data_IF_077459901479
#
_entry.id   IF_077459901479
#
_cell.length_a   1.000
_cell.length_b   1.000
_cell.length_c   1.000
_cell.angle_alpha   90.00
_cell.angle_beta   90.00
_cell.angle_gamma   90.00
#
_symmetry.space_group_name_H-M   'P 1'
#
loop_
_entity.id
_entity.type
_entity.pdbx_description
1 polymer ?
#
# COMPACT_ATOMS: atom_id res chain seq x y z
N UNK A 1 -11.69 12.88 -28.31
CA UNK A 1 -10.94 14.13 -27.04
C UNK A 1 -9.72 13.25 -26.63
N UNK A 2 -8.22 13.76 -27.33
CA UNK A 2 -6.93 12.98 -26.55
C UNK A 2 -6.79 13.14 -25.60
N UNK A 3 -6.22 12.17 -25.02
CA UNK A 3 -5.66 11.44 -23.86
C UNK A 3 -4.24 12.28 -23.37
N UNK A 4 -3.94 13.02 -24.56
CA UNK A 4 -2.31 13.89 -24.60
C UNK A 4 -2.92 15.17 -23.81
N UNK A 5 -3.82 15.76 -24.49
CA UNK A 5 -4.76 16.92 -23.53
C UNK A 5 -5.11 17.12 -22.32
N UNK A 6 -5.66 15.61 -21.96
CA UNK A 6 -5.31 15.03 -20.50
C UNK A 6 -4.07 14.88 -19.54
N UNK A 7 -3.38 14.17 -19.92
CA UNK A 7 -1.67 14.46 -19.35
C UNK A 7 -1.26 15.73 -19.27
N UNK A 8 -1.68 16.86 -20.16
CA UNK A 8 -0.94 18.19 -20.08
C UNK A 8 -1.44 18.95 -18.79
N UNK A 9 -2.90 18.76 -19.23
CA UNK A 9 -3.75 19.28 -18.00
C UNK A 9 -3.58 18.76 -16.26
N UNK A 10 -2.89 17.63 -16.45
CA UNK A 10 -2.57 16.57 -14.92
C UNK A 10 -1.19 17.62 -14.95
N UNK A 11 -0.22 16.94 -16.12
CA UNK A 11 0.89 18.20 -15.65
C UNK A 11 1.14 19.41 -14.80
N UNK A 12 0.07 20.55 -15.91
CA UNK A 12 0.07 21.66 -15.46
C UNK A 12 -0.42 21.43 -13.88
N UNK A 13 -1.68 21.03 -13.64
CA UNK A 13 -2.17 21.01 -12.29
C UNK A 13 -0.96 20.69 -11.38
N UNK A 14 -0.39 19.84 -11.76
CA UNK A 14 1.10 18.89 -10.55
C UNK A 14 1.89 19.93 -10.33
N UNK A 15 2.65 20.70 -11.55
CA UNK A 15 3.20 21.77 -11.38
C UNK A 15 2.90 23.47 -10.55
N UNK A 16 1.30 23.34 -10.65
CA UNK A 16 0.76 24.53 -9.82
C UNK A 16 0.84 23.83 -8.01
N UNK A 17 0.81 23.09 -7.85
CA UNK A 17 0.25 22.06 -6.66
C UNK A 17 1.83 22.11 -5.81
N UNK A 18 2.77 21.49 -6.83
CA UNK A 18 4.25 21.80 -6.08
C UNK A 18 4.66 23.32 -6.07
N UNK A 19 4.46 24.30 -6.50
CA UNK A 19 4.93 25.54 -6.66
C UNK A 19 4.46 26.16 -5.40
N UNK A 20 3.02 25.66 -5.06
CA UNK A 20 2.69 26.05 -3.69
C UNK A 20 2.83 25.29 -2.23
N UNK A 21 3.11 24.12 -2.43
CA UNK A 21 3.87 22.87 -1.75
C UNK A 21 5.24 23.50 -1.58
N UNK A 22 5.92 23.60 -2.53
CA UNK A 22 7.23 24.49 -2.05
C UNK A 22 7.32 25.88 -1.30
N UNK A 23 6.07 26.75 -1.78
CA UNK A 23 6.37 27.90 -0.77
C UNK A 23 5.94 27.26 0.94
N UNK A 24 4.98 26.65 1.27
CA UNK A 24 4.85 26.41 2.65
C UNK A 24 5.98 25.37 3.47
N UNK A 25 6.47 24.37 2.03
CA UNK A 25 7.64 24.41 2.91
C UNK A 25 8.99 25.45 3.65
N UNK A 26 8.83 26.35 2.43
CA UNK A 26 9.86 27.43 3.07
C UNK A 26 9.56 28.33 4.12
N UNK A 27 8.47 28.18 4.77
CA UNK A 27 7.78 28.67 5.48
C UNK A 27 8.15 27.85 6.67
N UNK A 28 7.50 26.86 6.47
CA UNK A 28 8.16 26.07 7.58
C UNK A 28 9.53 25.57 8.06
N UNK A 29 10.13 26.27 7.05
CA UNK A 29 11.88 26.05 7.86
C UNK A 29 12.09 27.21 8.07
N UNK A 30 11.01 28.69 7.88
CA UNK A 30 11.60 29.73 8.94
C UNK A 30 10.91 29.16 10.15
N UNK A 31 10.03 28.50 10.60
CA UNK A 31 9.56 28.24 11.51
C UNK A 31 8.11 28.99 11.84
N UNK A 32 7.35 29.71 10.40
CA UNK A 32 6.04 30.00 10.33
C UNK A 32 4.94 28.88 10.71
N UNK A 33 4.39 29.14 11.23
CA UNK A 33 2.56 28.66 11.56
C UNK A 33 2.28 28.56 9.98
N UNK A 34 1.69 27.44 9.38
CA UNK A 34 1.10 27.46 7.70
C UNK A 34 -0.54 27.55 8.17
N UNK A 35 -1.69 27.64 7.93
CA UNK A 35 -2.69 28.62 8.02
C UNK A 35 -3.59 26.69 8.02
N UNK A 36 -5.05 27.64 8.91
CA UNK A 36 -5.85 26.22 8.68
C UNK A 36 -6.64 25.87 7.08
N UNK A 37 -6.29 26.93 6.34
CA UNK A 37 -7.06 26.77 4.91
C UNK A 37 -5.41 26.19 3.93
N UNK A 38 -4.35 26.31 4.57
CA UNK A 38 -2.75 25.60 3.57
C UNK A 38 -2.98 24.10 4.41
N UNK A 39 -3.51 23.50 5.37
CA UNK A 39 -4.00 22.24 5.83
C UNK A 39 -4.92 21.60 4.85
N UNK A 40 -6.17 22.76 4.88
CA UNK A 40 -6.63 21.58 4.30
C UNK A 40 -7.08 21.95 2.85
N UNK A 41 -6.24 22.84 2.00
CA UNK A 41 -5.44 22.68 0.62
C UNK A 41 -4.50 21.67 0.19
N UNK A 42 -3.66 20.90 1.77
CA UNK A 42 -3.19 20.19 1.41
C UNK A 42 -3.70 18.60 1.46
N UNK A 43 -5.08 18.76 2.05
CA UNK A 43 -5.24 17.35 2.21
C UNK A 43 -6.61 16.94 1.18
N UNK A 44 -6.48 18.51 0.35
CA UNK A 44 -7.71 17.80 -0.45
C UNK A 44 -7.35 18.61 -1.49
N UNK A 45 -7.70 19.28 -2.25
CA UNK A 45 -6.76 19.95 -3.52
C UNK A 45 -5.47 19.56 -3.95
N UNK A 46 -4.54 19.98 -3.07
CA UNK A 46 -2.96 19.38 -3.50
C UNK A 46 -3.13 17.79 -3.26
N UNK A 47 -4.31 16.60 -3.60
CA UNK A 47 -3.58 15.36 -3.91
C UNK A 47 -4.83 15.19 -5.00
N UNK A 48 -3.54 14.25 -5.84
CA UNK A 48 -4.03 14.67 -7.51
C UNK A 48 -4.36 12.93 -7.60
N UNK A 49 -4.38 12.14 -6.47
CA UNK A 49 -4.37 10.59 -7.06
C UNK A 49 -5.63 9.97 -7.75
N UNK A 50 -6.85 10.53 -7.59
CA UNK A 50 -7.83 10.32 -8.57
C UNK A 50 -7.70 11.10 -10.11
N UNK A 51 -6.90 12.10 -9.75
CA UNK A 51 -6.80 12.20 -11.34
C UNK A 51 -5.62 11.58 -12.16
N UNK A 52 -4.72 11.04 -11.40
CA UNK A 52 -3.67 9.97 -11.95
C UNK A 52 -3.77 8.71 -12.26
N UNK A 53 -4.99 8.10 -11.15
CA UNK A 53 -5.22 7.13 -11.77
C UNK A 53 -6.62 6.96 -12.76
N UNK A 54 -7.64 8.13 -13.13
CA UNK A 54 -7.98 8.02 -14.60
C UNK A 54 -7.52 8.35 -15.27
N UNK A 55 -6.27 8.89 -15.68
CA UNK A 55 -5.26 9.02 -16.44
C UNK A 55 -4.45 7.00 -17.38
N UNK A 56 -4.35 6.61 -16.22
CA UNK A 56 -3.57 4.94 -15.65
C UNK A 56 -4.74 4.60 -16.51
N UNK A 57 -6.00 4.75 -16.28
CA UNK A 57 -7.06 3.72 -16.91
C UNK A 57 -7.56 4.09 -17.81
N UNK A 58 -7.87 5.39 -18.43
CA UNK A 58 -8.39 5.10 -20.00
C UNK A 58 -6.85 5.22 -20.75
N UNK A 59 -5.57 4.77 -20.75
CA UNK A 59 -4.37 4.75 -20.70
C UNK A 59 -4.21 3.16 -21.24
N UNK A 60 -4.91 2.55 -20.39
CA UNK A 60 -4.71 0.96 -20.17
C UNK A 60 -6.24 0.26 -20.97
N UNK A 61 -7.18 1.13 -21.36
CA UNK A 61 -8.35 0.80 -22.11
C UNK A 61 -8.07 0.89 -23.75
N UNK A 62 -8.06 -0.06 -24.28
CA UNK A 62 -8.09 -0.73 -25.65
C UNK A 62 -8.34 0.58 -26.92
N UNK A 63 -9.75 1.13 -26.23
CA UNK A 63 -10.45 2.41 -26.65
C UNK A 63 -10.48 3.45 -25.90
N UNK A 64 -9.56 4.32 -25.69
CA UNK A 64 -9.48 5.29 -24.69
C UNK A 64 -10.82 6.10 -25.72
N UNK A 65 -11.00 6.39 -26.73
CA UNK A 65 -11.83 7.32 -26.66
C UNK A 65 -13.54 6.69 -26.28
N UNK A 66 -14.13 5.12 -26.42
CA UNK A 66 -15.42 4.79 -25.86
C UNK A 66 -14.81 4.39 -23.93
N UNK A 67 -13.34 4.23 -23.60
CA UNK A 67 -13.42 4.84 -22.15
C UNK A 67 -13.78 5.70 -21.55
N UNK A 68 -14.21 6.86 -22.21
CA UNK A 68 -14.51 8.06 -21.59
C UNK A 68 -15.94 8.35 -21.81
N UNK A 69 -16.60 7.22 -22.39
CA UNK A 69 -18.15 7.09 -22.26
C UNK A 69 -18.65 6.14 -21.13
N UNK A 70 -18.05 5.65 -20.52
CA UNK A 70 -18.25 4.33 -19.65
C UNK A 70 -17.98 5.75 -18.20
N UNK A 71 -17.34 6.37 -18.13
CA UNK A 71 -16.94 7.37 -17.07
C UNK A 71 -18.25 7.51 -16.48
N UNK A 72 -18.23 7.48 -14.61
CA UNK A 72 -19.13 7.93 -14.00
C UNK A 72 -19.14 9.73 -13.49
N UNK A 73 -19.97 10.02 -13.17
CA UNK A 73 -20.52 11.69 -12.82
C UNK A 73 -19.06 12.08 -12.22
N UNK A 74 -18.43 11.85 -11.02
CA UNK A 74 -17.00 11.99 -10.78
C UNK A 74 -15.97 12.33 -12.04
N UNK A 75 -15.77 11.41 -12.68
CA UNK A 75 -14.78 10.89 -14.01
C UNK A 75 -14.91 12.12 -14.74
N UNK A 76 -16.32 12.25 -15.19
CA UNK A 76 -16.47 12.87 -16.31
C UNK A 76 -15.97 14.36 -15.53
N UNK A 77 -16.33 14.69 -14.50
CA UNK A 77 -16.07 16.16 -13.94
C UNK A 77 -14.41 16.08 -13.89
N UNK A 78 -13.57 14.94 -13.29
CA UNK A 78 -12.19 14.93 -13.51
C UNK A 78 -11.51 15.53 -14.91
N UNK A 79 -12.31 14.67 -16.16
CA UNK A 79 -11.85 15.40 -17.06
C UNK A 79 -12.11 16.52 -17.63
N UNK A 80 -13.46 16.87 -17.30
CA UNK A 80 -13.60 18.43 -17.58
C UNK A 80 -12.55 19.26 -16.94
N UNK A 81 -12.09 19.00 -15.61
CA UNK A 81 -11.20 19.87 -14.71
C UNK A 81 -9.89 19.94 -15.66
N UNK A 82 -9.67 18.53 -16.24
CA UNK A 82 -8.00 18.88 -16.91
C UNK A 82 -7.96 19.23 -17.95
N UNK A 83 -9.21 19.31 -18.76
CA UNK A 83 -9.49 20.30 -19.98
C UNK A 83 -9.35 21.30 -20.14
N UNK A 84 -10.01 21.90 -18.58
CA UNK A 84 -10.02 23.65 -18.83
C UNK A 84 -8.56 23.48 -18.18
N UNK A 85 -7.79 23.16 -17.18
CA UNK A 85 -6.57 23.53 -17.36
C UNK A 85 -5.54 23.60 -18.21
N UNK A 86 -5.48 22.43 -19.33
CA UNK A 86 -4.68 22.33 -20.54
C UNK A 86 -5.07 23.06 -21.28
N UNK A 87 -6.49 23.83 -21.21
CA UNK A 87 -7.22 25.09 -22.53
C UNK A 87 -6.14 26.40 -21.91
N UNK A 88 -5.51 26.36 -20.70
CA UNK A 88 -4.76 27.78 -20.69
C UNK A 88 -5.92 28.92 -19.51
N UNK A 89 -5.93 28.11 -18.12
CA UNK A 89 -6.74 28.72 -17.52
C UNK A 89 -5.73 28.93 -15.87
N UNK A 90 -4.88 29.83 -15.87
CA UNK A 90 -4.38 30.30 -14.35
C UNK A 90 -5.50 30.38 -13.73
N UNK A 91 -7.00 30.61 -13.36
CA UNK A 91 -8.00 31.22 -12.61
C UNK A 91 -8.62 30.04 -12.02
N UNK A 92 -8.21 28.82 -12.32
CA UNK A 92 -9.32 27.58 -11.66
C UNK A 92 -8.86 27.81 -10.18
N UNK A 93 -7.88 27.91 -9.71
CA UNK A 93 -7.56 28.47 -8.15
C UNK A 93 -8.97 28.82 -7.04
N UNK A 94 -9.54 29.76 -7.94
CA UNK A 94 -10.87 30.74 -7.53
C UNK A 94 -12.46 29.71 -7.13
N UNK A 95 -12.33 28.92 -8.56
CA UNK A 95 -13.23 27.85 -8.50
C UNK A 95 -13.59 26.75 -7.26
N UNK A 96 -12.38 26.63 -7.05
CA UNK A 96 -12.43 25.98 -5.77
C UNK A 96 -12.97 26.49 -3.95
N UNK A 97 -13.25 27.72 -4.23
CA UNK A 97 -13.62 28.28 -2.85
C UNK A 97 -15.09 28.05 -3.00
N UNK A 98 -16.04 27.42 -3.93
CA UNK A 98 -17.25 27.20 -4.48
C UNK A 98 -17.88 25.82 -3.72
N UNK A 99 -16.88 24.57 -4.02
CA UNK A 99 -17.24 23.03 -3.32
C UNK A 99 -17.46 23.59 -1.77
N UNK A 100 -18.83 23.60 -1.12
CA UNK A 100 -19.44 23.66 -0.14
C UNK A 100 -19.02 21.86 0.06
N UNK A 101 -18.55 21.79 1.33
CA UNK A 101 -18.54 20.89 2.07
C UNK A 101 -18.62 19.21 1.75
N UNK A 102 -18.05 18.93 1.12
CA UNK A 102 -17.93 17.11 -0.11
C UNK A 102 -17.46 16.16 1.27
N UNK A 103 -17.14 15.71 2.00
CA UNK A 103 -16.76 14.50 2.72
C UNK A 103 -16.39 13.51 1.33
N UNK A 104 -15.44 12.71 0.80
CA UNK A 104 -15.65 11.69 0.45
C UNK A 104 -14.10 11.75 -0.89
N UNK A 105 -12.90 12.38 -0.84
CA UNK A 105 -11.79 11.73 -1.22
C UNK A 105 -11.17 10.47 -0.68
N UNK A 106 -11.27 10.20 0.05
CA UNK A 106 -10.50 9.06 0.61
C UNK A 106 -11.44 7.84 0.64
N UNK A 107 -12.98 8.11 1.00
CA UNK A 107 -13.46 6.87 1.47
C UNK A 107 -13.63 6.15 -0.04
N UNK A 108 -13.51 6.77 -1.40
CA UNK A 108 -13.48 6.20 -2.83
C UNK A 108 -12.01 5.08 -3.37
N UNK A 109 -11.30 5.83 -2.66
CA UNK A 109 -9.64 4.76 -2.69
C UNK A 109 -10.01 3.62 -2.45
N UNK A 110 -10.13 4.05 -0.65
CA UNK A 110 -10.02 2.68 0.22
C UNK A 110 -11.07 1.45 -0.54
N UNK A 111 -12.12 1.91 -0.79
CA UNK A 111 -13.22 1.15 -1.48
C UNK A 111 -12.58 0.68 -3.08
N UNK A 112 -12.22 1.06 -3.78
CA UNK A 112 -11.05 0.26 -5.01
C UNK A 112 -10.23 -0.12 -4.49
N UNK A 113 -9.59 -0.23 -3.85
CA UNK A 113 -8.59 -1.07 -3.23
C UNK A 113 -8.65 -2.19 -1.91
N UNK A 114 -9.74 -1.55 -1.40
CA UNK A 114 -10.40 -3.26 -0.24
C UNK A 114 -11.95 -2.92 -0.76
N UNK A 115 -12.44 -4.06 -1.89
CA UNK A 115 -13.34 -4.40 -1.86
C UNK A 115 -14.31 -4.80 -1.39
N UNK A 116 -15.78 -4.27 -1.02
CA UNK A 116 -16.93 -5.09 -0.08
C UNK A 116 -17.05 -6.58 -0.46
N UNK A 117 -16.39 -6.94 -1.12
CA UNK A 117 -16.86 -8.74 -1.71
C UNK A 117 -16.07 -9.41 -0.43
N UNK A 118 -16.38 -10.07 0.94
CA UNK A 118 -15.93 -10.63 1.72
C UNK A 118 -14.31 -11.49 1.19
N UNK A 119 -14.79 -12.12 -0.17
CA UNK A 119 -13.76 -13.41 -0.70
C UNK A 119 -12.28 -12.53 -1.01
N UNK A 120 -12.36 -11.34 -1.27
CA UNK A 120 -10.63 -10.24 -0.80
C UNK A 120 -10.63 -9.59 0.19
N UNK A 121 -11.40 -9.99 1.47
CA UNK A 121 -10.57 -9.78 2.54
C UNK A 121 -9.95 -10.65 3.73
N UNK A 122 -9.80 -10.22 4.54
CA UNK A 122 -8.68 -10.86 5.73
C UNK A 122 -9.34 -11.19 6.72
N UNK A 123 -9.68 -12.94 6.81
CA UNK A 123 -8.26 -13.96 6.71
C UNK A 123 -8.71 -14.66 4.93
N UNK A 124 -7.49 -13.89 4.13
CA UNK A 124 -7.62 -13.88 2.91
C UNK A 124 -7.31 -15.50 2.49
N UNK A 125 -8.17 -15.74 1.14
CA UNK A 125 -8.49 -16.98 0.53
C UNK A 125 -9.21 -17.97 1.43
N UNK A 126 -10.32 -17.40 2.39
CA UNK A 126 -11.03 -18.42 2.94
C UNK A 126 -12.55 -17.96 2.11
N UNK A 127 -13.06 -16.82 0.99
CA UNK A 127 -13.99 -16.43 0.46
C UNK A 127 -14.89 -16.20 1.36
N UNK A 128 -16.13 -16.33 1.87
CA UNK A 128 -17.28 -15.39 2.49
C UNK A 128 -16.80 -16.21 3.76
N UNK A 129 -16.53 -17.06 4.20
CA UNK A 129 -16.14 -17.35 5.32
C UNK A 129 -15.30 -16.32 5.94
N UNK A 130 -15.70 -16.57 7.73
CA UNK A 130 -14.53 -15.70 8.99
C UNK A 130 -15.47 -14.09 8.64
N UNK A 131 -16.61 -13.66 7.68
CA UNK A 131 -17.20 -12.23 7.99
C UNK A 131 -18.16 -12.12 9.36
N UNK A 132 -17.93 -11.59 10.31
CA UNK A 132 -18.08 -11.46 11.31
C UNK A 132 -19.41 -10.56 11.13
N UNK A 133 -19.10 -9.23 10.29
CA UNK A 133 -19.91 -8.18 10.10
C UNK A 133 -19.61 -8.44 8.33
N UNK A 134 -20.82 -7.46 7.90
CA UNK A 134 -20.13 -7.43 6.68
C UNK A 134 -18.89 -6.70 5.35
N UNK A 135 -18.55 -5.52 6.98
CA UNK A 135 -16.95 -4.90 6.63
C UNK A 135 -15.97 -5.87 7.50
N UNK A 136 -16.12 -6.76 8.02
CA UNK A 136 -15.17 -7.43 8.80
C UNK A 136 -13.76 -7.57 8.25
N UNK A 137 -14.30 -8.41 7.20
CA UNK A 137 -12.79 -8.95 6.07
C UNK A 137 -12.06 -7.89 5.67
N UNK A 138 -13.12 -6.94 4.93
CA UNK A 138 -12.35 -5.53 4.44
C UNK A 138 -11.88 -4.28 5.63
N UNK A 139 -11.78 -3.97 6.67
CA UNK A 139 -11.64 -3.82 7.46
C UNK A 139 -10.05 -4.14 8.30
N UNK A 140 -10.07 -5.75 8.17
CA UNK A 140 -8.79 -6.67 8.76
C UNK A 140 -7.76 -6.32 7.28
N UNK A 141 -8.50 -6.46 6.05
CA UNK A 141 -7.20 -6.48 4.82
C UNK A 141 -6.47 -4.94 5.20
N UNK A 142 -7.32 -3.94 4.94
CA UNK A 142 -6.70 -2.37 5.42
C UNK A 142 -6.07 -2.57 6.56
N UNK A 143 -6.29 -2.87 7.38
CA UNK A 143 -5.31 -2.57 8.99
C UNK A 143 -4.06 -3.73 8.61
N UNK A 144 -4.60 -4.67 8.46
CA UNK A 144 -2.86 -5.54 8.52
C UNK A 144 -2.02 -5.04 6.76
N UNK A 145 -2.59 -4.28 6.24
CA UNK A 145 -1.73 -3.43 4.92
C UNK A 145 -1.23 -2.61 5.60
N UNK A 146 -1.89 -1.38 6.25
CA UNK A 146 -1.57 -0.47 6.45
C UNK A 146 -0.78 -0.63 7.72
N UNK A 147 -0.88 -1.34 8.84
CA UNK A 147 0.14 -1.43 10.03
C UNK A 147 1.83 -2.67 10.00
N UNK A 148 1.11 -3.33 8.89
CA UNK A 148 2.45 -4.21 8.48
C UNK A 148 2.93 -4.12 7.50
N UNK A 149 1.84 -5.05 6.20
CA UNK A 149 2.08 -5.38 5.09
C UNK A 149 3.01 -4.18 3.85
N UNK A 150 2.37 -2.96 4.18
CA UNK A 150 2.27 -1.66 3.25
C UNK A 150 4.23 -1.40 3.98
N UNK A 151 4.67 -1.11 5.36
CA UNK A 151 5.62 -1.13 5.36
C UNK A 151 6.55 -2.06 5.42
N UNK A 152 6.35 -3.08 5.17
CA UNK A 152 7.58 -4.29 5.15
C UNK A 152 7.64 -3.83 3.68
N UNK A 153 6.86 -3.60 2.56
CA UNK A 153 7.01 -4.02 1.10
C UNK A 153 7.72 -2.48 0.96
N UNK A 154 7.48 -1.20 1.17
CA UNK A 154 7.99 -0.19 1.00
C UNK A 154 10.01 -0.27 1.65
N UNK A 155 9.98 -0.82 2.78
CA UNK A 155 11.60 -1.38 3.55
C UNK A 155 11.96 -2.17 1.90
N UNK A 156 11.88 -2.96 2.06
CA UNK A 156 12.48 -3.91 1.01
C UNK A 156 13.03 -3.23 -0.13
N UNK A 157 11.95 -2.37 -1.07
CA UNK A 157 12.02 -1.92 -1.38
C UNK A 157 13.42 -0.90 -2.54
N UNK A 158 13.54 -0.16 -1.12
CA UNK A 158 14.07 0.60 -0.75
C UNK A 158 15.64 0.06 -0.28
N UNK A 159 15.41 -0.87 0.45
CA UNK A 159 16.77 -1.54 1.18
C UNK A 159 17.79 -2.45 0.54
N UNK A 160 16.68 -3.38 -0.09
CA UNK A 160 17.10 -3.95 -0.64
C UNK A 160 18.13 -3.47 -2.09
N UNK A 161 18.33 -2.28 -2.08
CA UNK A 161 19.01 -1.74 -3.37
C UNK A 161 20.53 -1.76 -2.55
N UNK A 162 20.76 -1.63 -1.38
CA UNK A 162 21.76 -1.18 -0.71
C UNK A 162 22.25 -2.68 -0.10
N UNK A 163 21.70 -3.51 0.72
CA UNK A 163 22.07 -4.52 1.26
C UNK A 163 21.31 -5.48 1.17
N UNK A 164 22.31 -7.24 1.52
CA UNK A 164 21.00 -8.43 0.93
C UNK A 164 19.88 -8.40 2.06
N UNK A 165 18.81 -8.34 1.53
CA UNK A 165 17.72 -8.53 2.25
C UNK A 165 16.76 -9.92 2.05
N UNK A 166 16.39 -10.16 3.13
CA UNK A 166 15.43 -11.26 3.12
C UNK A 166 13.73 -11.39 3.65
N UNK A 167 12.69 -12.00 2.92
CA UNK A 167 11.53 -11.54 3.78
C UNK A 167 10.76 -12.97 3.83
N UNK A 168 9.92 -13.49 4.14
CA UNK A 168 9.25 -14.13 4.52
C UNK A 168 7.77 -14.37 4.57
N UNK A 169 7.08 -15.32 4.49
CA UNK A 169 5.02 -15.25 4.61
C UNK A 169 4.76 -16.26 5.87
N UNK A 170 4.20 -15.88 6.83
CA UNK A 170 3.60 -17.09 7.71
C UNK A 170 2.30 -17.22 7.29
N UNK A 171 2.00 -18.88 7.20
CA UNK A 171 0.46 -18.96 7.48
C UNK A 171 0.48 -20.08 8.31
N UNK A 172 0.92 -20.11 9.40
CA UNK A 172 0.92 -21.05 10.70
C UNK A 172 -0.62 -20.45 11.48
N UNK A 173 -1.09 -21.27 11.32
CA UNK A 173 -2.48 -21.08 12.27
C UNK A 173 -3.84 -20.16 10.94
N UNK A 174 -3.47 -20.84 9.71
CA UNK A 174 -3.98 -19.92 8.50
C UNK A 174 -5.51 -20.90 9.00
N UNK A 175 -5.81 -21.93 9.53
CA UNK A 175 -7.43 -22.48 9.66
C UNK A 175 -7.83 -22.16 10.89
N UNK A 176 -7.23 -21.01 11.90
CA UNK A 176 -8.02 -20.53 13.31
C UNK A 176 -9.03 -20.01 12.78
N UNK A 177 -10.30 -20.29 13.14
CA UNK A 177 -11.52 -20.02 13.03
C UNK A 177 -11.38 -17.90 13.01
N UNK A 178 -12.35 -17.64 12.26
CA UNK A 178 -12.33 -16.02 12.34
C UNK A 178 -11.20 -14.75 11.91
N UNK A 179 -9.65 -15.57 12.25
CA UNK A 179 -8.91 -14.53 12.39
C UNK A 179 -7.75 -15.78 11.69
N UNK A 180 -7.96 -16.46 11.54
CA UNK A 180 -6.63 -17.13 10.17
C UNK A 180 -4.90 -17.20 11.17
N UNK A 181 -4.14 -16.93 10.29
CA UNK A 181 -2.69 -16.53 10.66
C UNK A 181 -2.45 -15.18 10.88
N UNK A 182 -2.89 -14.98 11.96
CA UNK A 182 -3.42 -13.93 13.18
C UNK A 182 -1.78 -13.22 13.15
N UNK A 183 -2.10 -11.86 13.71
CA UNK A 183 -0.60 -11.24 14.49
C UNK A 183 0.07 -11.95 15.66
N UNK A 184 1.07 -12.83 15.47
CA UNK A 184 1.93 -13.36 16.86
C UNK A 184 1.69 -14.96 16.36
N UNK A 185 0.69 -15.41 15.80
CA UNK A 185 0.59 -16.94 15.57
C UNK A 185 1.81 -17.60 15.06
N UNK A 186 3.03 -16.98 14.75
CA UNK A 186 4.80 -17.32 14.57
C UNK A 186 4.90 -17.94 15.85
N UNK A 187 4.60 -17.39 17.08
CA UNK A 187 5.35 -17.15 18.05
C UNK A 187 5.08 -18.69 18.67
N UNK A 188 3.93 -19.69 18.77
CA UNK A 188 3.58 -20.57 19.39
C UNK A 188 4.56 -21.78 18.47
N UNK A 189 5.10 -21.23 17.41
CA UNK A 189 5.85 -21.96 16.64
C UNK A 189 6.96 -22.42 16.70
N UNK A 190 7.54 -20.70 16.25
CA UNK A 190 9.01 -20.47 15.89
C UNK A 190 9.43 -20.55 17.67
N UNK A 191 8.84 -20.07 18.50
CA UNK A 191 9.38 -19.83 19.66
C UNK A 191 8.64 -20.78 20.93
N UNK A 192 8.41 -22.36 20.01
CA UNK A 192 7.31 -22.93 21.50
C UNK A 192 7.87 -23.36 22.80
N UNK A 193 6.96 -23.25 23.71
CA UNK A 193 7.77 -24.09 24.82
C UNK A 193 7.87 -25.32 25.25
N UNK A 194 7.59 -26.10 23.87
CA UNK A 194 7.80 -27.45 23.52
C UNK A 194 7.97 -27.98 22.31
N UNK A 195 9.29 -28.28 21.91
CA UNK A 195 9.82 -28.74 21.01
C UNK A 195 9.07 -29.73 19.94
N UNK A 196 8.20 -30.47 20.35
CA UNK A 196 7.35 -31.28 19.45
C UNK A 196 6.70 -30.75 18.44
N UNK A 197 6.38 -29.17 18.33
CA UNK A 197 5.47 -29.14 17.45
C UNK A 197 6.58 -27.54 16.62
N UNK A 198 7.55 -27.64 16.94
CA UNK A 198 8.85 -26.52 16.44
C UNK A 198 8.75 -26.33 14.74
N UNK A 199 8.77 -25.46 13.92
CA UNK A 199 9.09 -25.04 13.10
C UNK A 199 10.81 -24.92 13.12
N UNK A 200 11.47 -26.05 12.47
CA UNK A 200 12.91 -26.41 12.59
C UNK A 200 13.45 -25.45 11.28
N UNK A 201 12.58 -25.75 10.56
CA UNK A 201 13.39 -24.99 9.15
C UNK A 201 13.21 -23.42 9.01
N UNK A 202 12.38 -22.75 9.87
CA UNK A 202 12.32 -21.29 9.99
C UNK A 202 13.11 -21.45 11.01
N UNK A 203 13.13 -21.64 12.35
CA UNK A 203 14.28 -21.67 13.49
C UNK A 203 15.93 -20.91 13.27
N UNK A 204 15.70 -22.42 12.28
CA UNK A 204 17.12 -22.88 11.63
C UNK A 204 17.75 -21.65 10.71
N UNK A 205 16.93 -20.80 9.75
CA UNK A 205 16.76 -20.03 9.01
C UNK A 205 17.42 -18.76 10.11
N UNK A 206 17.22 -18.32 10.86
CA UNK A 206 17.21 -17.39 11.79
C UNK A 206 18.90 -17.86 12.56
N UNK A 207 18.71 -18.67 13.17
CA UNK A 207 20.34 -19.51 13.51
C UNK A 207 21.51 -19.25 12.44
N UNK A 208 21.06 -19.51 11.88
CA UNK A 208 21.96 -19.39 10.51
C UNK A 208 22.39 -17.68 10.05
N UNK A 209 21.16 -17.15 10.08
CA UNK A 209 21.43 -15.51 9.67
C UNK A 209 22.03 -14.72 11.45
N UNK A 210 21.94 -15.16 12.16
CA UNK A 210 22.50 -14.61 13.63
C UNK A 210 24.15 -15.02 13.36
N UNK A 211 24.36 -16.11 13.10
CA UNK A 211 25.46 -16.43 12.85
C UNK A 211 26.86 -16.02 11.49
N UNK A 212 25.66 -15.91 10.44
CA UNK A 212 26.86 -16.23 9.30
C UNK A 212 26.07 -14.89 8.52
N UNK A 213 25.20 -14.45 9.02
CA UNK A 213 24.58 -12.66 8.08
C UNK A 213 23.77 -13.48 6.44
N UNK A 214 23.43 -15.02 6.47
CA UNK A 214 22.42 -15.46 5.55
C UNK A 214 21.98 -16.18 6.28
N UNK A 215 19.91 -16.36 6.04
CA UNK A 215 19.55 -17.51 6.59
C UNK A 215 19.56 -19.20 6.07
N UNK A 216 20.45 -19.17 4.88
CA UNK A 216 20.86 -20.27 3.91
C UNK A 216 22.08 -20.87 4.65
N UNK A 217 22.23 -21.95 4.73
CA UNK A 217 23.52 -22.63 5.23
C UNK A 217 23.98 -23.00 4.06
N UNK A 218 25.66 -22.89 3.58
CA UNK A 218 26.14 -23.59 2.62
C UNK A 218 26.02 -24.99 3.10
N UNK A 219 26.03 -25.51 1.67
CA UNK A 219 26.18 -27.14 0.92
C UNK A 219 26.96 -28.42 2.07
N UNK A 220 27.58 -27.64 2.94
CA UNK A 220 28.42 -28.22 3.66
C UNK A 220 28.14 -29.03 4.56
N UNK A 221 27.52 -29.83 4.69
CA UNK A 221 26.58 -31.31 5.33
C UNK A 221 25.44 -31.86 5.42
N UNK A 222 25.72 -33.30 5.23
CA UNK A 222 25.06 -34.27 4.59
C UNK A 222 23.36 -34.12 5.47
N UNK A 223 22.44 -33.22 4.35
CA UNK A 223 21.12 -33.09 4.68
C UNK A 223 20.46 -32.09 4.44
N UNK A 224 21.62 -30.97 4.84
CA UNK A 224 21.02 -29.56 4.61
C UNK A 224 19.83 -29.15 3.09
N UNK A 225 18.80 -28.89 3.41
CA UNK A 225 18.06 -28.08 2.03
C UNK A 225 18.65 -27.01 1.17
N UNK A 226 18.11 -27.20 0.47
CA UNK A 226 19.15 -26.07 -0.88
C UNK A 226 18.73 -25.03 -0.67
N UNK A 227 19.13 -23.88 -0.92
CA UNK A 227 19.11 -22.58 -0.44
C UNK A 227 17.65 -22.12 -0.29
N UNK A 228 16.90 -22.34 0.49
CA UNK A 228 15.68 -22.17 0.52
C UNK A 228 14.94 -20.80 0.58
N UNK A 229 15.90 -19.99 1.14
CA UNK A 229 15.29 -18.39 1.23
C UNK A 229 16.24 -17.37 0.51
N UNK A 230 15.34 -16.98 -0.42
CA UNK A 230 15.87 -16.19 -1.90
C UNK A 230 16.54 -15.12 -1.34
N UNK A 231 17.55 -14.33 -1.39
CA UNK A 231 17.57 -12.91 -1.60
C UNK A 231 16.05 -12.28 -2.19
N UNK A 232 15.32 -11.21 -1.44
CA UNK A 232 14.77 -10.31 -2.28
C UNK A 232 15.04 -9.36 -2.75
N UNK A 233 14.70 -9.44 -4.22
CA UNK A 233 14.52 -8.72 -5.13
C UNK A 233 13.65 -8.33 -6.29
N UNK A 234 13.63 -6.80 -6.08
CA UNK A 234 12.34 -5.82 -6.56
C UNK A 234 11.95 -6.51 -7.91
N UNK A 235 12.09 -6.98 -8.79
CA UNK A 235 12.06 -7.94 -10.22
C UNK A 235 11.63 -9.05 -10.16
N UNK A 236 11.79 -9.72 -8.38
CA UNK A 236 11.30 -11.11 -8.24
C UNK A 236 11.37 -11.08 -6.65
N UNK A 237 9.79 -11.14 -6.44
CA UNK A 237 9.25 -10.77 -5.37
C UNK A 237 9.49 -12.46 -4.38
N UNK A 238 10.26 -13.41 -4.63
CA UNK A 238 9.91 -14.70 -4.28
C UNK A 238 10.16 -14.67 -2.89
N UNK A 239 9.74 -15.29 -1.77
CA UNK A 239 9.92 -15.69 -0.39
C UNK A 239 9.50 -17.26 -0.26
N UNK A 240 9.95 -17.94 1.29
CA UNK A 240 9.45 -18.79 1.83
C UNK A 240 8.36 -18.29 2.42
N UNK A 241 7.04 -19.39 2.28
CA UNK A 241 6.16 -19.53 2.69
C UNK A 241 5.95 -20.57 4.08
N UNK A 242 5.63 -20.07 5.20
CA UNK A 242 5.57 -21.17 6.42
C UNK A 242 4.00 -21.73 6.13
N UNK A 243 3.74 -22.78 6.22
CA UNK A 243 2.36 -23.14 6.63
C UNK A 243 2.48 -24.46 7.48
N UNK A 244 0.80 -24.68 7.88
CA UNK A 244 0.67 -26.21 8.80
C UNK A 244 -0.14 -27.17 7.52
N UNK A 245 0.45 -28.43 8.02
CA UNK A 245 1.55 -28.88 9.06
C UNK A 245 2.64 -28.18 8.84
N UNK A 246 4.27 -28.19 9.44
CA UNK A 246 5.37 -27.54 9.16
C UNK A 246 5.95 -27.68 7.70
N UNK A 247 5.39 -27.00 6.75
CA UNK A 247 5.90 -27.25 5.39
C UNK A 247 6.23 -26.05 5.05
N UNK A 248 7.30 -26.09 4.25
CA UNK A 248 7.72 -24.78 3.24
C UNK A 248 8.28 -24.40 1.87
N UNK A 249 7.23 -23.57 1.42
CA UNK A 249 6.92 -23.41 -0.05
C UNK A 249 7.76 -22.14 -0.37
N UNK A 250 8.10 -21.74 -1.69
CA UNK A 250 8.99 -20.52 -2.27
C UNK A 250 7.44 -20.54 -3.06
N UNK A 251 7.07 -18.99 -2.05
CA UNK A 251 5.75 -18.54 -3.24
C UNK A 251 6.16 -16.86 -3.90
N UNK A 252 5.70 -16.11 -4.65
CA UNK A 252 6.04 -14.82 -4.67
C UNK A 252 5.48 -14.05 -4.07
N UNK A 253 6.09 -13.15 -3.23
CA UNK A 253 4.73 -12.46 -2.80
C UNK A 253 4.43 -11.81 -3.86
N UNK A 254 3.25 -12.44 -4.14
CA UNK A 254 1.91 -11.56 -4.71
C UNK A 254 0.95 -10.90 -3.73
N UNK A 255 0.70 -11.18 -2.54
CA UNK A 255 -0.23 -10.51 -2.01
C UNK A 255 -0.60 -9.36 -1.87
N UNK A 256 -1.45 -9.17 -3.19
CA UNK A 256 -2.44 -7.94 -3.58
C UNK A 256 -1.34 -6.80 -4.12
N UNK A 257 -0.54 -7.37 -5.26
CA UNK A 257 -0.13 -6.24 -6.26
C UNK A 257 -0.65 -5.26 -5.94
N UNK A 258 -1.88 -5.69 -6.23
CA UNK A 258 -3.36 -4.56 -6.87
C UNK A 258 -3.63 -3.52 -5.81
N UNK A 259 -3.66 -4.03 -4.19
CA UNK A 259 -3.77 -2.80 -3.45
C UNK A 259 -2.54 -2.02 -3.01
N UNK A 260 -1.27 -2.74 -3.67
CA UNK A 260 -0.23 -1.66 -3.49
C UNK A 260 0.17 -1.03 -4.84
N UNK A 261 -0.67 -0.62 -5.89
CA UNK A 261 -0.79 -0.14 -6.53
C UNK A 261 -0.87 1.50 -6.10
N UNK A 262 -0.85 1.49 -4.58
CA UNK A 262 -0.23 2.66 -4.43
C UNK A 262 1.41 3.22 -3.80
N UNK A 263 1.78 3.24 -5.45
CA UNK A 263 3.29 3.58 -5.35
C UNK A 263 3.34 4.83 -4.98
N UNK A 264 2.23 5.52 -4.34
CA UNK A 264 1.59 7.44 -4.44
C UNK A 264 1.37 7.04 -3.12
N UNK A 265 1.25 6.23 -2.44
CA UNK A 265 0.00 6.20 -0.64
C UNK A 265 1.61 7.26 0.28
N UNK A 266 2.53 7.37 0.15
CA UNK A 266 3.53 8.09 0.99
C UNK A 266 2.66 9.30 1.16
N UNK A 267 1.63 9.84 0.92
CA UNK A 267 1.53 11.06 1.20
C UNK A 267 0.09 11.26 2.44
N UNK A 268 -0.11 9.68 2.22
CA UNK A 268 -1.39 9.44 3.27
C UNK A 268 -1.09 8.62 4.43
N UNK A 269 0.17 7.61 4.43
CA UNK A 269 1.22 7.25 5.26
C UNK A 269 1.79 8.52 5.92
N UNK A 270 2.49 9.23 5.37
CA UNK A 270 3.21 10.75 6.38
C UNK A 270 1.78 11.74 7.21
N UNK A 271 0.67 11.26 6.27
CA UNK A 271 -0.65 12.38 7.08
C UNK A 271 -0.90 11.42 7.85
N UNK A 272 -1.55 10.60 8.04
CA UNK A 272 -1.60 9.44 9.17
C UNK A 272 -0.92 9.65 10.11
N UNK A 273 0.46 9.31 10.36
CA UNK A 273 1.46 9.42 11.19
C UNK A 273 2.09 10.45 11.65
N UNK A 274 1.73 11.54 10.94
CA UNK A 274 1.41 13.08 11.30
C UNK A 274 0.24 13.51 12.40
N UNK A 275 -0.72 13.02 12.06
CA UNK A 275 -1.95 13.17 12.63
C UNK A 275 -1.89 12.29 14.09
N UNK A 276 -1.76 11.20 14.40
CA UNK A 276 -0.99 10.15 15.09
C UNK A 276 0.09 10.89 16.19
N UNK A 277 1.03 11.76 15.38
CA UNK A 277 2.17 12.32 16.23
C UNK A 277 1.37 13.44 17.07
N UNK A 278 0.34 14.25 16.33
CA UNK A 278 -0.29 15.44 16.78
C UNK A 278 -0.98 15.73 18.22
N UNK A 279 -1.51 14.18 18.38
CA UNK A 279 -2.22 13.29 19.36
C UNK A 279 -1.61 13.23 20.78
N UNK A 280 -0.47 12.51 20.43
CA UNK A 280 0.60 11.74 21.27
C UNK A 280 0.98 13.24 21.73
N UNK A 281 1.19 14.40 21.39
CA UNK A 281 1.98 15.54 22.10
C UNK A 281 0.83 16.00 22.71
N UNK A 282 -0.52 15.88 23.28
CA UNK A 282 -1.62 16.34 23.92
C UNK A 282 -1.98 15.20 24.96
N UNK A 283 -0.77 14.93 25.50
CA UNK A 283 -0.90 14.20 26.84
C UNK A 283 0.35 14.09 27.64
#
# INVERSE_FOLDING_TARGET
MSLETLRKGLATLKEGVKKRKDALALRLKKREKISKEDEVWLDNAANHVDEDALIVTLENTSDSERGLSHLDSKQKGMVQKLKEIAGGGEEAAEVSRKRKRGSGSGENYTRTLYPEDPAQGSPFGTGSANAITPEFKRLVAFQGDFLFLGPRQFYLEHASARQNMWSWSNLHGKTNPVIGAFHGSDSGIWFPANTTTRDTVGVDALINFINMLNPNRSAQGNGAPAALWPTWKTESTQLPTFSDPVVVNITTNDFQLNAMISRRNFDYYNYALRDLSAHLELV
#
